data_IF_062067066021
#
_entry.id   IF_062067066021
#
_cell.length_a   1.000
_cell.length_b   1.000
_cell.length_c   1.000
_cell.angle_alpha   90.00
_cell.angle_beta   90.00
_cell.angle_gamma   90.00
#
_symmetry.space_group_name_H-M   'P 1'
#
loop_
_entity.id
_entity.type
_entity.pdbx_description
1 polymer ?
#
# COMPACT_ATOMS: atom_id res chain seq x y z
N UNK A 1 -5.94 15.88 -56.98
CA UNK A 1 -6.61 15.15 -55.71
C UNK A 1 -5.76 13.90 -55.51
N UNK A 2 -5.67 13.55 -56.28
CA UNK A 2 -4.76 12.04 -56.96
C UNK A 2 -3.48 11.68 -55.39
N UNK A 3 -2.86 13.28 -55.55
CA UNK A 3 -1.63 12.96 -54.67
C UNK A 3 -1.84 13.44 -53.15
N UNK A 4 -3.39 13.46 -52.87
CA UNK A 4 -3.71 13.42 -50.81
C UNK A 4 -4.14 11.97 -50.92
N UNK A 5 -4.56 11.14 -51.90
CA UNK A 5 -5.13 9.99 -51.79
C UNK A 5 -3.57 8.68 -51.61
N UNK A 6 -2.73 9.11 -51.99
CA UNK A 6 -1.67 8.30 -52.39
C UNK A 6 -0.74 8.73 -50.78
N UNK A 7 -0.91 9.83 -50.63
CA UNK A 7 0.18 10.16 -48.53
C UNK A 7 -0.81 9.48 -47.89
N UNK A 8 -2.23 9.02 -48.16
CA UNK A 8 -3.16 8.79 -46.92
C UNK A 8 -2.75 7.01 -47.27
N UNK A 9 -2.66 6.43 -48.28
CA UNK A 9 -2.05 4.92 -48.36
C UNK A 9 -1.18 4.89 -47.82
N UNK A 10 0.04 5.75 -47.62
CA UNK A 10 1.69 5.39 -47.04
C UNK A 10 1.60 5.66 -45.78
N UNK A 11 0.99 6.18 -45.12
CA UNK A 11 1.07 6.22 -43.72
C UNK A 11 1.06 5.40 -42.67
N UNK A 12 0.47 3.73 -42.76
CA UNK A 12 0.25 2.39 -42.07
C UNK A 12 2.03 2.12 -42.31
N UNK A 13 2.58 2.18 -43.36
CA UNK A 13 4.15 2.12 -43.56
C UNK A 13 4.93 3.04 -43.16
N UNK A 14 4.32 4.00 -43.47
CA UNK A 14 5.28 5.19 -42.10
C UNK A 14 5.15 5.48 -40.43
N UNK A 15 4.35 4.76 -40.50
CA UNK A 15 4.25 4.50 -38.74
C UNK A 15 4.80 3.38 -38.38
N UNK A 16 4.89 1.99 -38.66
CA UNK A 16 5.36 0.98 -38.60
C UNK A 16 7.18 1.40 -39.14
N UNK A 17 7.70 2.35 -39.45
CA UNK A 17 9.06 2.42 -39.96
C UNK A 17 9.46 3.43 -38.51
N UNK A 18 8.31 4.15 -38.23
CA UNK A 18 8.78 4.79 -37.06
C UNK A 18 8.87 4.33 -35.49
N UNK A 19 8.51 3.34 -35.59
CA UNK A 19 7.39 2.73 -34.39
C UNK A 19 7.16 3.23 -33.58
N UNK A 20 6.06 4.18 -33.67
CA UNK A 20 4.92 4.94 -33.49
C UNK A 20 3.72 4.12 -33.08
N UNK A 21 3.73 2.95 -32.12
CA UNK A 21 2.34 1.81 -32.07
C UNK A 21 1.54 3.17 -31.27
N UNK A 22 0.61 2.85 -31.25
CA UNK A 22 -0.23 3.74 -31.03
C UNK A 22 -0.49 3.09 -29.22
N UNK A 23 0.66 2.77 -28.59
CA UNK A 23 0.66 1.93 -27.12
C UNK A 23 -0.19 2.68 -25.58
N UNK A 24 -0.05 1.97 -25.32
CA UNK A 24 -0.75 2.40 -24.01
C UNK A 24 0.30 3.27 -23.51
N UNK A 25 1.58 3.54 -23.50
CA UNK A 25 2.24 4.38 -22.65
C UNK A 25 2.19 5.48 -23.82
N UNK A 26 1.78 5.85 -25.33
CA UNK A 26 1.72 6.65 -25.98
C UNK A 26 0.33 7.70 -25.11
N UNK A 27 -0.26 7.02 -25.08
CA UNK A 27 -1.45 7.93 -24.72
C UNK A 27 -1.23 7.94 -22.64
N UNK A 28 -0.29 7.49 -22.08
CA UNK A 28 -0.23 7.80 -21.12
C UNK A 28 0.76 8.82 -21.12
N UNK A 29 1.48 9.36 -21.83
CA UNK A 29 2.44 9.86 -22.34
C UNK A 29 1.76 11.49 -22.80
N UNK A 30 0.69 11.40 -23.75
CA UNK A 30 -0.12 12.70 -23.99
C UNK A 30 -1.08 12.98 -22.95
N UNK A 31 -1.78 12.34 -22.31
CA UNK A 31 -2.31 12.13 -20.69
C UNK A 31 -1.73 13.02 -19.82
N UNK A 32 -0.24 12.83 -19.65
CA UNK A 32 0.37 13.67 -18.38
C UNK A 32 0.59 14.39 -19.18
N UNK A 33 1.29 14.65 -20.28
CA UNK A 33 1.63 15.99 -20.93
C UNK A 33 0.48 17.01 -20.86
N UNK A 34 -0.96 16.61 -20.88
CA UNK A 34 -2.23 17.18 -21.04
C UNK A 34 -2.70 18.01 -19.35
N UNK A 35 -2.36 17.04 -18.39
CA UNK A 35 -2.29 17.60 -16.90
C UNK A 35 -0.92 18.62 -16.49
N UNK A 36 -0.09 18.11 -17.02
CA UNK A 36 0.92 18.92 -16.66
C UNK A 36 0.35 20.56 -17.17
N UNK A 37 0.31 20.63 -18.47
CA UNK A 37 -0.22 22.07 -19.22
C UNK A 37 -1.49 22.64 -18.44
N UNK A 38 -2.24 21.66 -17.60
CA UNK A 38 -3.46 22.47 -16.99
C UNK A 38 -2.88 22.30 -15.58
N UNK A 39 -1.86 21.95 -14.45
CA UNK A 39 -1.53 22.16 -13.26
C UNK A 39 -0.15 23.65 -13.69
N UNK A 40 0.35 23.79 -14.71
CA UNK A 40 1.08 25.11 -14.78
C UNK A 40 0.29 26.03 -15.08
N UNK A 41 -0.92 26.14 -15.45
CA UNK A 41 -1.77 27.47 -15.31
C UNK A 41 -2.74 27.05 -13.98
N UNK A 42 -2.43 26.45 -12.94
CA UNK A 42 -2.72 26.83 -11.59
C UNK A 42 -1.69 27.47 -10.92
N UNK A 43 -0.27 26.86 -11.42
CA UNK A 43 1.14 27.79 -10.33
C UNK A 43 0.88 28.73 -10.70
N UNK A 44 0.88 29.56 -11.86
CA UNK A 44 0.78 30.98 -11.94
C UNK A 44 -0.03 31.90 -11.32
N UNK A 45 -1.06 31.42 -10.28
CA UNK A 45 -2.21 31.96 -9.59
C UNK A 45 -1.89 32.15 -7.76
N UNK A 46 -1.12 31.01 -7.87
CA UNK A 46 -0.63 30.83 -6.37
C UNK A 46 0.51 31.43 -5.45
N UNK A 47 1.19 32.10 -6.66
CA UNK A 47 2.59 32.29 -5.72
C UNK A 47 2.43 34.33 -5.45
N UNK A 48 1.59 34.73 -5.45
CA UNK A 48 0.98 36.28 -4.68
C UNK A 48 0.34 36.30 -3.08
N UNK A 49 0.79 34.88 -2.55
CA UNK A 49 -0.12 34.95 -0.74
C UNK A 49 1.03 34.46 -0.12
N UNK A 50 1.78 34.92 0.60
CA UNK A 50 2.06 34.50 1.67
C UNK A 50 3.29 35.59 2.17
N UNK A 51 3.15 37.24 1.82
CA UNK A 51 3.65 38.34 2.21
C UNK A 51 2.83 38.99 3.22
N UNK A 52 1.53 38.88 3.41
CA UNK A 52 0.48 39.75 3.89
C UNK A 52 0.08 39.08 5.28
N UNK A 53 0.52 38.07 5.93
CA UNK A 53 -0.03 37.39 6.85
C UNK A 53 0.85 37.47 8.34
N UNK A 54 2.14 37.84 8.10
CA UNK A 54 3.30 37.88 9.27
C UNK A 54 3.45 39.25 9.91
N UNK A 55 2.31 39.85 9.75
CA UNK A 55 2.63 41.50 10.80
C UNK A 55 1.47 41.45 11.35
N UNK A 56 0.38 40.94 11.16
CA UNK A 56 -0.30 40.89 12.39
C UNK A 56 -0.54 40.31 13.59
N UNK A 57 0.40 39.41 14.25
CA UNK A 57 0.46 38.72 15.43
C UNK A 57 1.00 38.75 16.43
N UNK A 58 2.17 40.18 15.57
CA UNK A 58 3.34 40.64 16.91
C UNK A 58 2.83 41.91 17.75
N UNK A 59 1.26 42.50 17.59
CA UNK A 59 1.02 43.55 18.36
C UNK A 59 -0.03 42.90 19.54
N UNK A 60 -0.48 42.20 19.69
CA UNK A 60 -1.17 42.05 21.07
C UNK A 60 -0.89 40.51 21.69
N UNK A 61 -0.49 41.08 23.21
CA UNK A 61 0.37 40.29 23.81
C UNK A 61 1.52 39.83 24.96
N UNK A 62 2.24 41.18 24.96
CA UNK A 62 2.65 41.19 26.45
C UNK A 62 2.35 42.12 27.29
N UNK A 63 1.72 41.19 28.59
CA UNK A 63 1.02 42.12 29.52
C UNK A 63 0.09 40.68 30.58
N UNK A 64 0.74 40.68 31.56
CA UNK A 64 -0.09 39.75 32.39
C UNK A 64 0.25 38.14 32.35
N UNK A 65 1.07 37.21 33.44
CA UNK A 65 1.30 37.07 34.85
C UNK A 65 0.81 36.36 35.04
N UNK A 66 2.33 35.52 35.95
CA UNK A 66 1.79 34.24 36.80
C UNK A 66 1.27 34.29 37.97
N UNK A 67 0.13 33.17 38.11
CA UNK A 67 1.01 32.62 39.15
C UNK A 67 0.97 31.47 39.22
N UNK A 68 1.39 30.17 39.79
CA UNK A 68 1.75 28.96 40.24
C UNK A 68 0.46 28.37 41.32
N UNK A 69 0.51 27.22 40.91
CA UNK A 69 0.46 26.31 42.04
C UNK A 69 -0.25 25.05 41.42
N UNK A 70 0.89 23.81 41.95
CA UNK A 70 0.09 21.97 42.84
C UNK A 70 0.46 21.23 41.43
N UNK A 71 1.40 20.21 41.41
CA UNK A 71 1.31 19.16 41.58
C UNK A 71 -0.22 18.79 41.81
N UNK A 72 -0.17 17.46 40.98
CA UNK A 72 -1.41 16.12 41.61
C UNK A 72 -1.21 14.78 40.39
N UNK A 73 -0.68 14.40 41.35
CA UNK A 73 -0.52 12.77 41.66
C UNK A 73 -1.60 12.13 41.01
N UNK A 74 -1.39 10.92 40.46
CA UNK A 74 -2.29 9.81 39.67
C UNK A 74 -3.30 9.70 40.36
N UNK A 75 -4.38 9.61 39.51
CA UNK A 75 -5.66 9.59 39.31
C UNK A 75 -6.11 8.33 37.90
N UNK A 76 -6.23 7.21 39.05
CA UNK A 76 -6.66 6.24 38.07
C UNK A 76 -8.56 6.27 37.32
N UNK A 77 -8.04 5.80 36.56
CA UNK A 77 -9.63 6.12 35.23
C UNK A 77 -10.82 4.93 35.44
N UNK A 78 -11.26 4.81 36.10
CA UNK A 78 -12.45 3.83 36.50
C UNK A 78 -13.19 3.57 35.04
N UNK A 79 -12.93 2.38 34.98
CA UNK A 79 -13.79 1.55 33.40
C UNK A 79 -15.58 1.74 33.98
N UNK A 80 -16.36 2.82 33.25
CA UNK A 80 -17.46 2.95 32.72
C UNK A 80 -18.33 1.59 32.99
N UNK A 81 -18.88 1.04 33.93
CA UNK A 81 -19.89 -0.57 34.02
C UNK A 81 -21.51 0.18 33.23
N UNK A 82 -21.39 0.17 32.15
CA UNK A 82 -23.06 0.28 31.28
C UNK A 82 -23.48 -1.03 32.13
N UNK A 83 -24.82 -1.05 32.92
CA UNK A 83 -25.58 -1.87 33.36
C UNK A 83 -26.68 -2.47 32.70
N UNK A 84 -27.05 -3.21 31.93
CA UNK A 84 -28.08 -3.90 31.51
C UNK A 84 -28.98 -3.76 31.61
N UNK A 85 -30.26 -3.28 31.83
CA UNK A 85 -31.90 -3.61 32.05
C UNK A 85 -32.65 -3.25 31.13
N UNK A 86 -33.07 -4.63 30.93
CA UNK A 86 -34.75 -4.96 30.20
C UNK A 86 -35.64 -4.09 29.22
N UNK A 87 -35.28 -4.88 28.16
CA UNK A 87 -36.97 -5.28 27.51
C UNK A 87 -37.73 -4.41 26.89
N UNK A 88 -37.26 -4.95 25.61
CA UNK A 88 -38.59 -4.47 24.00
C UNK A 88 -38.41 -2.98 23.39
N UNK A 89 -38.26 -3.08 22.25
CA UNK A 89 -38.15 -1.94 21.44
C UNK A 89 -37.25 -1.96 20.27
N UNK A 90 -37.48 -2.59 19.30
CA UNK A 90 -36.94 -2.59 17.81
C UNK A 90 -36.45 -1.09 17.03
N UNK A 91 -34.65 -0.94 17.84
CA UNK A 91 -34.21 -0.14 16.94
C UNK A 91 -32.32 -0.35 16.79
N UNK A 92 -31.63 0.26 15.65
CA UNK A 92 -31.01 -0.54 14.64
C UNK A 92 -29.59 -1.72 15.06
N UNK A 93 -29.42 -2.74 14.22
CA UNK A 93 -28.13 -3.26 14.46
C UNK A 93 -26.75 -2.36 14.39
N UNK A 94 -26.38 -2.09 15.24
CA UNK A 94 -25.10 -1.15 15.40
C UNK A 94 -23.96 -2.55 14.83
N UNK A 95 -23.55 -2.64 14.23
CA UNK A 95 -22.76 -2.99 13.07
C UNK A 95 -21.23 -3.23 14.04
N UNK A 96 -21.03 -3.64 15.41
CA UNK A 96 -20.15 -4.22 16.39
C UNK A 96 -19.76 -5.43 15.86
N UNK A 97 -19.96 -5.54 14.44
CA UNK A 97 -19.20 -6.79 13.84
C UNK A 97 -17.38 -6.07 14.20
N UNK A 98 -17.37 -6.58 15.93
CA UNK A 98 -15.82 -7.17 15.74
C UNK A 98 -15.96 -8.43 15.05
N UNK A 99 -15.65 -8.79 13.66
CA UNK A 99 -14.72 -9.30 13.23
C UNK A 99 -13.63 -10.07 14.00
N UNK A 100 -13.80 -11.46 14.25
CA UNK A 100 -12.97 -12.49 15.27
C UNK A 100 -11.74 -12.32 14.52
N UNK A 101 -11.03 -11.36 14.78
CA UNK A 101 -9.45 -11.12 13.74
C UNK A 101 -9.00 -11.65 15.02
N UNK A 102 -7.29 -12.45 14.03
CA UNK A 102 -6.70 -12.97 14.86
C UNK A 102 -6.17 -12.46 16.03
N UNK A 103 -5.04 -13.01 16.54
CA UNK A 103 -4.87 -12.13 18.11
C UNK A 103 -3.06 -11.46 17.25
N UNK A 104 -2.85 -9.96 17.42
CA UNK A 104 -1.83 -9.19 16.31
C UNK A 104 -2.75 -9.48 14.90
N UNK A 105 -3.73 -8.64 14.73
CA UNK A 105 -4.32 -8.36 13.42
C UNK A 105 -4.25 -6.72 13.86
N UNK A 106 -4.16 -5.71 12.52
CA UNK A 106 -3.84 -4.29 12.64
C UNK A 106 -5.51 -4.16 13.00
N UNK A 107 -5.93 -3.62 13.83
CA UNK A 107 -7.36 -2.80 13.87
C UNK A 107 -7.80 -1.63 12.73
N UNK A 108 -8.25 -1.59 11.93
CA UNK A 108 -8.59 -0.22 11.28
C UNK A 108 -9.23 0.52 12.45
N UNK A 109 -8.40 1.76 12.47
CA UNK A 109 -8.75 2.88 13.19
C UNK A 109 -9.76 3.40 13.12
N UNK A 110 -10.39 4.41 14.41
CA UNK A 110 -11.59 4.45 14.36
C UNK A 110 -11.45 5.88 13.74
N UNK A 111 -10.49 6.20 13.73
CA UNK A 111 -10.11 8.20 13.27
C UNK A 111 -11.07 8.02 11.75
N UNK A 112 -11.11 9.26 11.48
CA UNK A 112 -11.72 9.42 10.17
C UNK A 112 -10.83 9.70 9.15
N UNK A 113 -9.77 10.22 9.57
CA UNK A 113 -8.18 10.30 8.92
C UNK A 113 -7.32 9.12 9.52
N UNK A 114 -6.47 8.09 8.93
CA UNK A 114 -5.33 7.41 9.78
C UNK A 114 -4.37 8.02 9.48
N UNK A 115 -3.20 8.23 10.37
CA UNK A 115 -1.68 8.49 10.29
C UNK A 115 -1.52 7.20 9.93
N UNK A 116 -0.35 7.83 9.30
CA UNK A 116 0.63 6.28 8.67
C UNK A 116 1.33 5.51 9.89
N UNK A 117 1.43 4.34 9.20
CA UNK A 117 1.75 3.22 10.10
C UNK A 117 2.77 2.30 9.62
N UNK A 118 3.47 1.85 9.36
CA UNK A 118 4.40 0.39 8.64
C UNK A 118 4.10 -0.87 9.74
N UNK A 119 3.96 -1.65 8.53
CA UNK A 119 3.74 -2.54 9.09
C UNK A 119 4.95 -3.98 8.75
N UNK A 120 6.03 -3.31 8.21
CA UNK A 120 7.50 -3.79 7.76
C UNK A 120 7.31 -4.22 9.38
N UNK A 121 8.34 -5.61 9.57
CA UNK A 121 9.25 -6.21 10.31
C UNK A 121 10.24 -4.70 10.42
N UNK A 122 10.80 -4.27 10.96
CA UNK A 122 12.39 -3.60 10.98
C UNK A 122 13.28 -4.63 11.00
N UNK A 123 14.44 -4.24 10.31
CA UNK A 123 15.92 -4.60 10.27
C UNK A 123 16.85 -4.13 10.64
N UNK A 124 18.25 -4.62 11.13
CA UNK A 124 18.94 -4.00 11.12
C UNK A 124 19.84 -3.06 9.93
N UNK A 125 20.56 -3.47 9.56
CA UNK A 125 21.01 -2.68 7.99
C UNK A 125 20.99 -2.51 6.85
N UNK A 126 20.07 -4.29 6.47
CA UNK A 126 19.51 -4.28 5.95
C UNK A 126 17.69 -4.98 6.00
N UNK A 127 17.27 -5.06 5.51
CA UNK A 127 15.76 -5.34 5.44
C UNK A 127 15.28 -7.05 5.37
N UNK A 128 14.44 -7.17 6.23
CA UNK A 128 14.30 -8.74 6.50
C UNK A 128 13.74 -9.62 5.18
N UNK A 129 14.18 -10.26 4.52
CA UNK A 129 13.96 -10.81 3.10
C UNK A 129 13.87 -11.93 2.77
N UNK A 130 13.25 -13.22 2.00
CA UNK A 130 13.59 -14.26 1.68
C UNK A 130 13.34 -13.67 0.37
N UNK A 131 13.78 -14.65 -1.01
CA UNK A 131 14.23 -14.95 -2.47
C UNK A 131 13.70 -15.94 -2.64
N UNK A 132 12.91 -15.69 -3.60
CA UNK A 132 12.34 -17.17 -4.28
C UNK A 132 12.25 -16.79 -5.65
N UNK A 133 13.10 -17.86 -6.38
CA UNK A 133 13.04 -18.08 -7.78
C UNK A 133 12.63 -16.44 -8.53
N UNK A 134 13.35 -15.38 -8.07
CA UNK A 134 14.16 -14.08 -8.20
C UNK A 134 12.56 -12.93 -7.93
N UNK A 135 12.14 -13.56 -7.24
CA UNK A 135 10.98 -12.83 -6.26
C UNK A 135 11.61 -12.45 -5.02
N UNK A 136 11.15 -11.17 -4.45
CA UNK A 136 11.46 -10.89 -3.02
C UNK A 136 10.51 -10.93 -1.73
N UNK A 137 10.22 -11.05 -0.86
CA UNK A 137 9.49 -10.83 0.01
C UNK A 137 10.01 -10.41 1.31
N UNK A 138 9.54 -9.27 1.46
CA UNK A 138 10.03 -8.88 2.83
C UNK A 138 8.83 -9.08 4.19
N UNK A 139 9.81 -9.32 5.25
CA UNK A 139 9.11 -9.61 6.24
C UNK A 139 8.14 -8.63 7.01
N UNK A 140 6.75 -9.06 7.76
CA UNK A 140 5.72 -8.41 7.99
C UNK A 140 5.81 -8.56 9.68
N UNK A 141 6.14 -7.03 10.23
CA UNK A 141 5.84 -6.94 11.57
C UNK A 141 4.85 -8.01 12.14
N UNK A 142 3.27 -7.73 11.67
CA UNK A 142 2.13 -7.80 12.06
C UNK A 142 0.91 -8.59 10.93
N UNK A 143 1.29 -9.91 11.54
CA UNK A 143 0.58 -10.79 12.78
C UNK A 143 1.94 -11.20 12.73
N UNK A 144 2.10 -11.12 14.21
CA UNK A 144 3.37 -11.80 14.99
C UNK A 144 3.60 -13.56 14.97
N UNK A 145 2.25 -14.42 14.56
CA UNK A 145 2.53 -15.17 14.47
C UNK A 145 0.77 -15.20 13.15
N UNK A 146 1.23 -16.28 12.59
CA UNK A 146 -0.26 -17.02 11.93
C UNK A 146 -0.69 -18.38 12.05
N UNK A 147 -1.81 -18.54 11.75
CA UNK A 147 -2.42 -19.66 11.62
C UNK A 147 -1.90 -21.06 10.63
N UNK A 148 -1.75 -22.07 11.32
CA UNK A 148 -1.40 -23.29 10.28
C UNK A 148 -1.95 -23.88 8.98
N UNK A 149 -3.49 -22.72 9.19
CA UNK A 149 -4.10 -23.06 8.03
C UNK A 149 -4.20 -21.86 7.37
N UNK A 150 -3.28 -21.18 7.43
CA UNK A 150 -3.14 -20.24 6.09
C UNK A 150 -1.67 -20.29 5.00
N UNK A 151 -0.68 -21.42 6.15
CA UNK A 151 0.16 -22.18 5.26
C UNK A 151 -0.26 -23.39 4.22
N UNK A 152 0.47 -22.97 2.85
CA UNK A 152 0.48 -23.58 1.79
C UNK A 152 1.24 -24.98 1.82
N UNK A 153 1.20 -25.19 0.34
CA UNK A 153 2.44 -25.90 -0.18
C UNK A 153 3.85 -25.10 0.25
N UNK A 154 4.87 -26.59 0.56
CA UNK A 154 6.46 -26.10 0.57
C UNK A 154 6.81 -25.53 -1.14
N UNK A 155 7.50 -24.17 -1.09
CA UNK A 155 8.39 -24.02 -2.28
C UNK A 155 9.35 -24.41 -2.51
N UNK A 156 10.07 -24.28 -1.26
CA UNK A 156 11.26 -25.27 -0.95
C UNK A 156 12.40 -24.71 0.26
N UNK A 157 13.01 -25.09 0.20
CA UNK A 157 13.86 -25.09 1.45
C UNK A 157 14.99 -24.01 1.06
N UNK A 158 15.51 -23.22 1.93
CA UNK A 158 16.58 -21.92 2.40
C UNK A 158 17.84 -22.64 2.16
N UNK A 159 17.95 -22.32 0.48
CA UNK A 159 19.62 -22.77 0.35
C UNK A 159 21.05 -22.29 0.68
N UNK A 160 20.94 -21.31 0.70
CA UNK A 160 21.65 -20.35 1.99
C UNK A 160 21.67 -19.27 2.54
N UNK A 161 22.15 -18.92 3.46
CA UNK A 161 21.88 -17.75 4.68
C UNK A 161 22.60 -16.63 3.94
N UNK A 162 22.35 -15.74 3.61
CA UNK A 162 23.30 -14.34 3.24
C UNK A 162 22.71 -13.00 3.20
N UNK A 163 23.57 -12.30 3.88
CA UNK A 163 23.33 -10.89 4.24
C UNK A 163 22.76 -9.82 3.04
N UNK A 164 23.26 -9.86 1.57
CA UNK A 164 22.68 -9.64 0.58
C UNK A 164 22.13 -10.60 -0.32
N UNK A 165 20.71 -10.69 -0.19
CA UNK A 165 19.85 -11.64 -0.89
C UNK A 165 19.87 -11.48 -2.80
N UNK A 166 19.62 -10.06 -2.89
CA UNK A 166 19.61 -9.20 -4.00
C UNK A 166 21.22 -9.91 -4.93
N UNK A 167 22.20 -10.18 -4.42
CA UNK A 167 23.23 -10.79 -5.31
C UNK A 167 23.39 -12.47 -5.22
N UNK A 168 22.19 -13.00 -4.70
CA UNK A 168 22.17 -14.31 -4.69
C UNK A 168 21.72 -14.69 -6.15
N UNK A 169 22.34 -16.47 -6.98
CA UNK A 169 21.70 -16.79 -8.22
C UNK A 169 19.88 -16.18 -8.20
N UNK A 170 19.32 -16.25 -9.44
CA UNK A 170 17.52 -15.28 -9.57
C UNK A 170 17.11 -17.11 -8.79
N UNK A 171 17.27 -17.78 -9.60
CA UNK A 171 16.84 -19.21 -9.25
C UNK A 171 17.09 -19.73 -7.88
N UNK A 172 17.74 -19.11 -6.56
CA UNK A 172 18.25 -20.08 -5.75
C UNK A 172 17.11 -19.24 -4.32
N UNK A 173 16.68 -20.39 -3.61
CA UNK A 173 15.89 -19.67 -2.58
C UNK A 173 17.25 -19.25 -1.26
N UNK A 174 16.81 -17.66 -0.94
CA UNK A 174 17.90 -17.27 -0.04
C UNK A 174 16.99 -16.21 0.74
N UNK A 175 17.54 -16.20 1.93
CA UNK A 175 17.71 -15.83 3.16
C UNK A 175 18.57 -14.72 3.73
N UNK A 176 17.91 -13.35 4.35
CA UNK A 176 18.94 -13.13 5.47
C UNK A 176 18.12 -13.05 6.99
N UNK A 177 17.22 -13.75 7.22
CA UNK A 177 17.00 -13.89 8.68
C UNK A 177 16.14 -15.24 8.86
N UNK A 178 15.86 -15.81 7.67
CA UNK A 178 15.54 -17.71 7.75
C UNK A 178 16.73 -18.10 7.59
N UNK A 179 16.98 -19.38 8.33
CA UNK A 179 18.21 -20.03 8.67
C UNK A 179 18.17 -21.20 7.35
N UNK A 180 19.34 -21.36 7.20
CA UNK A 180 19.54 -22.04 5.79
C UNK A 180 18.77 -23.65 6.38
N UNK A 181 18.25 -24.42 5.51
CA UNK A 181 17.65 -25.55 5.49
C UNK A 181 16.10 -25.69 5.79
N UNK A 182 16.05 -24.35 6.50
CA UNK A 182 14.57 -24.10 6.31
C UNK A 182 13.31 -24.16 5.81
N UNK A 183 12.63 -24.73 5.50
CA UNK A 183 11.20 -24.59 4.46
C UNK A 183 10.38 -23.27 4.65
N UNK A 184 10.19 -22.48 3.26
CA UNK A 184 8.98 -21.57 2.92
C UNK A 184 8.42 -22.56 2.05
N UNK A 185 6.91 -21.49 2.40
CA UNK A 185 5.75 -21.85 2.25
C UNK A 185 4.89 -20.65 1.09
N UNK A 186 3.92 -21.10 0.68
CA UNK A 186 2.93 -20.17 -0.13
C UNK A 186 1.88 -20.05 0.76
N UNK A 187 1.28 -18.93 0.76
CA UNK A 187 0.11 -18.84 1.49
C UNK A 187 -1.01 -18.66 1.23
N UNK A 188 -2.09 -19.62 1.56
CA UNK A 188 -3.21 -20.14 0.89
C UNK A 188 -3.43 -18.77 0.15
N UNK A 189 -4.62 -18.83 -0.86
CA UNK A 189 -5.38 -17.80 -1.38
C UNK A 189 -4.56 -16.32 -1.86
N UNK A 190 -3.03 -16.40 -1.96
CA UNK A 190 -2.46 -15.05 -1.83
C UNK A 190 -1.55 -15.37 -3.16
N UNK A 191 -1.73 -16.52 -3.67
CA UNK A 191 -0.98 -16.70 -5.39
C UNK A 191 0.33 -16.09 -5.41
N UNK A 192 1.38 -15.98 -4.76
CA UNK A 192 2.34 -15.87 -4.66
C UNK A 192 2.72 -13.94 -4.31
N UNK A 193 1.81 -13.68 -3.89
CA UNK A 193 1.79 -11.59 -3.08
C UNK A 193 2.56 -12.14 -2.27
N UNK A 194 2.15 -13.19 -1.02
CA UNK A 194 3.07 -13.49 0.31
C UNK A 194 3.84 -15.08 0.24
N UNK A 195 4.76 -15.14 0.76
CA UNK A 195 5.20 -16.53 1.47
C UNK A 195 4.80 -16.76 3.00
N UNK A 196 5.23 -17.48 3.84
CA UNK A 196 5.27 -18.03 4.79
C UNK A 196 6.47 -19.04 5.46
N UNK A 197 7.18 -18.64 6.61
CA UNK A 197 8.54 -19.30 6.97
C UNK A 197 8.37 -19.16 8.64
N UNK A 198 8.90 -20.07 9.12
CA UNK A 198 9.38 -20.28 10.93
C UNK A 198 10.41 -18.54 10.79
N UNK A 199 10.21 -18.45 11.80
CA UNK A 199 11.57 -17.33 12.37
C UNK A 199 11.12 -17.08 13.63
N UNK A 200 12.08 -17.87 14.27
CA UNK A 200 12.16 -17.63 15.83
C UNK A 200 10.87 -18.73 16.31
N UNK A 201 11.05 -19.87 15.36
CA UNK A 201 9.96 -20.92 16.06
C UNK A 201 8.54 -20.64 15.82
N UNK A 202 7.70 -19.21 15.13
CA UNK A 202 6.84 -18.79 15.05
C UNK A 202 6.58 -18.68 13.47
N UNK A 203 5.45 -18.76 12.93
CA UNK A 203 5.11 -19.21 11.53
C UNK A 203 4.71 -17.62 10.90
N UNK A 204 5.66 -16.79 10.18
CA UNK A 204 5.81 -15.51 10.21
C UNK A 204 5.69 -15.22 8.64
N UNK A 205 4.91 -14.16 8.08
CA UNK A 205 4.37 -13.76 6.97
C UNK A 205 4.97 -12.66 6.24
N UNK A 206 5.44 -12.93 4.58
CA UNK A 206 6.58 -12.05 4.34
C UNK A 206 5.42 -11.94 2.66
N UNK A 207 5.35 -10.03 2.69
CA UNK A 207 5.10 -9.84 1.26
C UNK A 207 5.64 -9.38 0.33
N UNK A 208 5.09 -9.94 -0.90
CA UNK A 208 6.57 -9.94 -2.12
C UNK A 208 6.43 -8.11 -2.34
N UNK A 209 7.56 -7.50 -2.34
CA UNK A 209 8.13 -6.14 -2.62
C UNK A 209 9.06 -5.85 -3.49
N UNK A 210 9.27 -5.17 -4.54
CA UNK A 210 10.34 -4.37 -5.70
C UNK A 210 11.79 -4.28 -4.66
N UNK A 211 12.73 -4.99 -5.07
CA UNK A 211 14.20 -5.16 -4.30
C UNK A 211 15.48 -5.26 -5.06
N UNK A 212 16.21 -4.13 -5.28
CA UNK A 212 17.56 -4.13 -6.06
C UNK A 212 17.12 -4.54 -7.30
N UNK A 213 16.39 -3.90 -8.10
CA UNK A 213 15.69 -4.01 -9.42
C UNK A 213 14.65 -4.49 -10.01
N UNK A 214 14.77 -6.05 -8.82
CA UNK A 214 13.86 -7.13 -9.14
C UNK A 214 12.51 -6.84 -8.54
N UNK A 215 11.57 -6.68 -9.29
CA UNK A 215 10.13 -6.59 -9.17
C UNK A 215 9.08 -7.77 -9.55
N UNK A 216 8.98 -7.47 -11.04
CA UNK A 216 8.42 -8.19 -12.05
C UNK A 216 8.80 -9.42 -12.61
N UNK A 217 8.34 -10.13 -12.76
CA UNK A 217 9.43 -11.50 -13.14
C UNK A 217 8.09 -11.59 -14.60
N UNK A 218 8.83 -11.91 -15.81
CA UNK A 218 7.91 -11.96 -17.26
C UNK A 218 6.67 -11.45 -17.49
N UNK A 219 6.88 -10.35 -17.44
CA UNK A 219 6.19 -8.98 -17.30
C UNK A 219 4.69 -9.27 -16.40
N UNK A 220 4.22 -9.97 -15.43
CA UNK A 220 3.36 -9.35 -14.43
C UNK A 220 3.08 -8.01 -14.40
N UNK A 221 1.26 -8.09 -14.23
CA UNK A 221 1.37 -7.18 -13.89
C UNK A 221 0.73 -6.93 -12.15
N UNK A 222 0.29 -5.97 -11.85
CA UNK A 222 0.04 -5.39 -10.62
C UNK A 222 -1.04 -6.64 -9.81
N UNK A 223 -1.81 -7.40 -10.58
CA UNK A 223 -2.65 -7.74 -10.24
C UNK A 223 -2.20 -9.43 -9.90
N UNK A 224 -1.07 -9.60 -10.94
CA UNK A 224 0.06 -10.88 -10.71
C UNK A 224 0.53 -10.94 -9.38
N UNK A 225 1.07 -9.43 -9.04
CA UNK A 225 1.72 -9.48 -8.01
C UNK A 225 1.46 -9.48 -6.64
N UNK A 226 -0.13 -8.60 -6.72
CA UNK A 226 -0.67 -8.19 -5.02
C UNK A 226 -1.59 -8.98 -5.02
N UNK A 227 -1.84 -9.75 -5.78
CA UNK A 227 -3.12 -10.49 -5.91
C UNK A 227 -4.06 -10.59 -4.17
N UNK A 228 -4.74 -9.58 -3.80
CA UNK A 228 -5.25 -9.82 -2.38
C UNK A 228 -6.57 -10.06 -2.48
N UNK A 229 -6.62 -11.18 -2.25
CA UNK A 229 -7.67 -12.31 -2.38
C UNK A 229 -8.61 -11.69 -1.73
N UNK A 230 -9.69 -11.14 -1.55
CA UNK A 230 -11.39 -11.38 -0.28
C UNK A 230 -10.81 -10.22 0.15
N UNK A 231 -11.06 -8.64 -0.52
CA UNK A 231 -10.19 -7.54 0.24
C UNK A 231 -11.59 -6.60 1.13
N UNK A 232 -11.59 -6.94 2.50
CA UNK A 232 -12.47 -6.29 3.06
C UNK A 232 -12.70 -4.96 3.21
N UNK A 233 -11.28 -4.48 3.51
CA UNK A 233 -11.43 -3.12 4.40
C UNK A 233 -10.18 -2.51 3.37
N UNK A 234 -9.39 -1.33 3.05
CA UNK A 234 -9.20 -0.06 2.54
C UNK A 234 -8.85 0.85 3.33
N UNK A 235 -7.39 1.12 4.11
CA UNK A 235 -7.32 2.26 4.56
C UNK A 235 -6.09 3.23 4.02
N UNK A 236 -6.37 4.24 3.75
CA UNK A 236 -4.97 5.54 2.79
C UNK A 236 -4.69 6.43 3.55
N UNK A 237 -3.51 6.10 4.74
CA UNK A 237 -3.13 7.06 5.53
C UNK A 237 -3.31 9.05 4.93
N UNK A 238 -3.72 9.77 6.05
CA UNK A 238 -3.79 11.02 5.70
C UNK A 238 -5.19 11.33 4.48
N UNK A 239 -6.12 10.52 4.04
CA UNK A 239 -7.04 10.32 3.27
C UNK A 239 -8.18 9.94 3.96
N UNK A 240 -8.43 8.14 4.42
CA UNK A 240 -9.25 8.23 5.06
C UNK A 240 -9.25 6.35 4.60
N UNK A 241 -10.70 5.98 5.32
CA UNK A 241 -10.72 4.53 5.74
C UNK A 241 -12.26 3.84 4.44
N UNK A 242 -12.17 3.00 3.98
CA UNK A 242 -13.08 1.92 2.92
C UNK A 242 -13.53 0.85 4.06
N UNK A 243 -14.21 0.40 5.16
CA UNK A 243 -14.72 -0.26 5.03
C UNK A 243 -15.84 -1.37 5.07
N UNK A 244 -16.91 -0.46 3.97
CA UNK A 244 -17.51 -1.52 3.30
C UNK A 244 -16.55 -2.49 2.06
N UNK A 245 -17.29 -3.81 2.04
CA UNK A 245 -16.34 -4.71 1.44
C UNK A 245 -16.64 -4.99 -0.21
N UNK A 246 -17.75 -4.32 -0.65
CA UNK A 246 -17.79 -4.16 -1.65
C UNK A 246 -17.42 -3.23 -2.44
N UNK A 247 -17.11 -1.72 -1.77
CA UNK A 247 -16.49 -1.18 -2.39
C UNK A 247 -15.13 -1.12 -2.22
N UNK A 248 -14.95 -1.45 -1.07
CA UNK A 248 -12.96 -1.73 -1.39
C UNK A 248 -12.98 -3.18 -2.39
N UNK A 249 -13.80 -3.96 -2.68
CA UNK A 249 -13.76 -4.65 -3.80
C UNK A 249 -13.61 -4.03 -5.43
N UNK A 250 -14.32 -2.81 -4.75
CA UNK A 250 -14.31 -2.28 -6.51
C UNK A 250 -13.22 -1.51 -6.88
N UNK A 251 -12.45 -0.73 -5.77
CA UNK A 251 -11.70 -0.04 -5.65
C UNK A 251 -10.39 -0.42 -6.10
N UNK A 252 -10.29 -1.74 -5.10
CA UNK A 252 -9.22 -3.03 -6.03
C UNK A 252 -9.09 -3.28 -7.19
N UNK A 253 -10.34 -3.26 -8.04
CA UNK A 253 -10.67 -3.27 -9.31
C UNK A 253 -10.34 -2.27 -10.06
N UNK A 254 -10.42 -1.35 -9.90
CA UNK A 254 -9.76 0.06 -10.30
C UNK A 254 -8.25 0.08 -10.28
N UNK A 255 -7.85 -0.52 -9.42
CA UNK A 255 -6.17 -0.50 -8.97
C UNK A 255 -5.87 -1.28 -9.83
N UNK A 256 -6.12 -2.89 -10.16
CA UNK A 256 -6.02 -3.99 -10.78
C UNK A 256 -6.22 -3.60 -12.37
N UNK A 257 -7.27 -2.79 -12.82
CA UNK A 257 -7.07 -2.39 -14.10
C UNK A 257 -6.43 -1.49 -14.89
N UNK A 258 -6.46 0.07 -14.05
CA UNK A 258 -5.77 1.10 -14.37
C UNK A 258 -4.44 1.13 -14.00
N UNK A 259 -3.65 0.40 -12.80
CA UNK A 259 -2.46 0.34 -12.62
C UNK A 259 -1.43 0.34 -13.57
N UNK A 260 -0.32 1.26 -14.21
CA UNK A 260 0.43 1.01 -15.48
C UNK A 260 2.31 1.03 -14.63
N UNK A 261 2.50 0.29 -14.72
CA UNK A 261 4.18 -0.46 -14.35
C UNK A 261 5.06 0.96 -14.47
N UNK A 262 5.97 1.33 -13.58
CA UNK A 262 7.15 2.25 -14.31
C UNK A 262 8.05 1.95 -13.88
N UNK A 263 8.30 1.59 -12.99
CA UNK A 263 10.34 0.57 -12.65
C UNK A 263 9.99 -0.07 -11.60
N UNK A 264 11.29 -1.13 -11.52
CA UNK A 264 11.34 -2.07 -10.26
C UNK A 264 11.62 -1.48 -8.94
N UNK A 265 12.36 -0.24 -8.67
CA UNK A 265 12.49 0.37 -7.29
C UNK A 265 11.33 1.14 -6.93
N UNK A 266 11.20 1.39 -5.68
CA UNK A 266 10.57 2.52 -4.98
C UNK A 266 10.82 2.25 -3.34
N UNK A 267 10.65 3.70 -2.91
CA UNK A 267 11.07 4.11 -1.89
C UNK A 267 9.83 3.82 -1.13
N UNK A 268 10.43 3.76 0.19
CA UNK A 268 9.30 3.73 1.40
C UNK A 268 9.25 5.86 1.30
N UNK A 269 8.03 5.44 1.81
CA UNK A 269 6.97 7.30 1.83
C UNK A 269 6.54 7.32 3.30
N UNK A 270 5.96 8.45 3.61
CA UNK A 270 4.78 8.74 5.16
C UNK A 270 3.60 8.91 4.32
N UNK A 271 3.62 8.03 3.50
CA UNK A 271 1.79 7.88 3.26
C UNK A 271 2.10 6.05 2.63
N UNK A 272 0.68 5.65 3.21
CA UNK A 272 0.42 4.18 2.71
C UNK A 272 -1.21 3.80 2.64
N UNK A 273 -1.00 2.98 1.85
CA UNK A 273 -2.45 2.17 1.60
C UNK A 273 -2.15 1.19 2.10
N UNK A 274 -3.08 0.30 3.04
CA UNK A 274 -3.02 -0.49 3.83
C UNK A 274 -4.25 -1.50 3.34
N UNK A 275 -3.98 -2.87 3.15
CA UNK A 275 -5.31 -3.61 2.04
C UNK A 275 -5.60 -4.87 3.32
N UNK A 276 -6.85 -4.83 3.93
CA UNK A 276 -7.50 -5.39 4.53
C UNK A 276 -8.07 -7.07 4.19
N UNK A 277 -7.54 -8.19 4.52
CA UNK A 277 -8.30 -9.38 3.72
C UNK A 277 -8.63 -10.52 4.59
N UNK A 278 -9.77 -11.31 4.31
CA UNK A 278 -10.67 -11.66 4.85
C UNK A 278 -9.85 -12.88 6.02
N UNK A 279 -9.12 -12.98 5.57
CA UNK A 279 -8.10 -14.05 5.89
C UNK A 279 -7.20 -14.00 7.46
N UNK A 280 -7.89 -12.70 7.55
CA UNK A 280 -6.80 -11.88 8.93
C UNK A 280 -5.38 -11.34 8.60
N UNK A 281 -5.05 -11.26 7.32
CA UNK A 281 -4.04 -10.83 7.26
C UNK A 281 -3.68 -9.00 6.32
N UNK A 282 -2.85 -8.72 6.60
CA UNK A 282 -2.42 -6.96 6.26
C UNK A 282 -1.74 -6.66 4.88
N UNK A 283 -1.99 -5.96 3.97
CA UNK A 283 -0.96 -5.63 2.85
C UNK A 283 -0.52 -4.29 3.07
N UNK A 284 0.26 -3.84 2.82
CA UNK A 284 1.29 -2.60 2.54
C UNK A 284 1.51 -2.35 1.11
N UNK A 285 1.04 -0.75 0.73
CA UNK A 285 2.07 -0.02 -0.96
C UNK A 285 2.03 1.24 -0.44
N UNK A 286 3.52 1.62 0.16
CA UNK A 286 3.79 3.04 0.06
C UNK A 286 2.68 4.14 -1.17
N UNK A 287 2.69 4.89 -0.99
CA UNK A 287 1.94 6.09 -1.82
C UNK A 287 2.87 7.11 -1.71
N UNK A 288 2.83 7.70 -3.28
CA UNK A 288 3.69 9.13 -3.36
C UNK A 288 3.01 9.73 -4.60
N UNK A 289 2.29 10.62 -4.13
CA UNK A 289 1.73 11.49 -5.27
C UNK A 289 0.70 10.40 -5.78
N UNK A 290 0.55 10.02 -7.12
CA UNK A 290 -0.45 9.17 -8.12
C UNK A 290 -0.31 7.92 -8.32
N UNK A 291 1.08 7.76 -7.44
CA UNK A 291 2.01 6.30 -7.23
C UNK A 291 1.98 5.44 -6.34
N UNK A 292 1.48 4.33 -6.30
CA UNK A 292 1.31 3.24 -5.47
C UNK A 292 2.87 2.28 -5.64
N UNK A 293 3.48 2.40 -4.69
CA UNK A 293 5.15 1.39 -3.95
C UNK A 293 4.82 -0.32 -3.49
N UNK A 294 4.86 -0.91 -3.89
CA UNK A 294 5.44 -2.51 -3.41
C UNK A 294 6.15 -3.58 -4.25
N UNK A 295 5.72 -4.32 -5.23
CA UNK A 295 6.31 -5.10 -6.10
C UNK A 295 7.01 -4.17 -7.42
N UNK A 296 7.49 -3.48 -6.83
CA UNK A 296 7.54 -1.74 -7.69
C UNK A 296 6.80 -0.48 -7.76
N UNK A 297 7.09 0.22 -8.50
CA UNK A 297 6.31 1.60 -8.37
C UNK A 297 5.53 1.01 -9.74
N UNK A 298 4.53 1.55 -9.75
CA UNK A 298 2.79 1.83 -10.06
C UNK A 298 2.34 3.06 -10.37
N UNK A 299 1.92 3.73 -11.55
CA UNK A 299 0.96 4.70 -11.62
C UNK A 299 -0.42 4.17 -11.67
N UNK A 300 -1.19 5.00 -10.90
CA UNK A 300 -2.61 4.90 -10.85
C UNK A 300 -3.40 5.89 -10.15
N UNK A 301 -3.11 6.94 -11.10
CA UNK A 301 -4.15 8.20 -10.45
C UNK A 301 -5.73 7.96 -10.13
N UNK A 302 -6.35 7.24 -10.79
CA UNK A 302 -7.99 6.48 -10.96
C UNK A 302 -8.31 6.09 -10.22
N UNK A 303 -7.42 5.25 -8.96
CA UNK A 303 -7.76 4.21 -8.02
C UNK A 303 -7.65 5.27 -6.99
N UNK A 304 -6.59 6.75 -7.00
CA UNK A 304 -6.61 7.31 -5.49
C UNK A 304 -7.80 8.37 -5.67
N UNK A 305 -8.03 8.73 -7.12
CA UNK A 305 -9.12 9.88 -7.40
C UNK A 305 -10.76 9.08 -6.59
N UNK A 306 -10.44 7.87 -7.09
CA UNK A 306 -12.01 6.78 -7.12
C UNK A 306 -11.79 6.46 -5.30
N UNK A 307 -10.73 6.36 -4.38
CA UNK A 307 -10.29 5.96 -3.39
C UNK A 307 -10.70 7.68 -2.40
N UNK A 308 -10.41 8.57 -2.77
CA UNK A 308 -10.59 10.46 -2.44
C UNK A 308 -12.54 10.41 -2.41
N UNK A 309 -12.97 9.77 -3.47
CA UNK A 309 -14.51 10.24 -3.63
C UNK A 309 -15.10 9.40 -3.13
N UNK A 310 -14.74 7.85 -2.89
CA UNK A 310 -15.37 7.15 -1.39
C UNK A 310 -15.48 7.47 -0.59
N UNK A 311 -14.24 7.76 -0.24
CA UNK A 311 -14.48 8.69 1.43
C UNK A 311 -15.56 9.70 1.66
N UNK A 312 -15.45 10.50 0.93
CA UNK A 312 -16.78 11.55 0.78
C UNK A 312 -18.07 11.74 0.59
N UNK A 313 -18.32 10.07 -0.05
CA UNK A 313 -19.78 9.78 0.50
C UNK A 313 -20.05 9.41 1.42
#
# INVERSE_FOLDING_TARGET
MKKVEDRLRELPSIAENMGVDASAQLQYRIRNAARDRMNGRKKMLGRLMPVVALALVLCIGLGAGIPALRAMDAGQVDPLTAQAAGEDGAQPVEISALLDVPQGSIAITTSDVPDFRSIWARGGANFPLIGVDGRYYRLLSTPGNVSGSLKGEELGQVSAFTQEPSLASPDALVSNLVPEGESVYAVNGMNGAMVCAYVDGSLRVFQRVGYADHAVVGGESLQDTLKAGNVIALELSGVGSIRDSGKAAELMNVLYQNAVYQRAGGGETDQSLLIYLNNGLTMQLFVSGEKLIGCGTWACPDFLEAFEGAVAE
#
